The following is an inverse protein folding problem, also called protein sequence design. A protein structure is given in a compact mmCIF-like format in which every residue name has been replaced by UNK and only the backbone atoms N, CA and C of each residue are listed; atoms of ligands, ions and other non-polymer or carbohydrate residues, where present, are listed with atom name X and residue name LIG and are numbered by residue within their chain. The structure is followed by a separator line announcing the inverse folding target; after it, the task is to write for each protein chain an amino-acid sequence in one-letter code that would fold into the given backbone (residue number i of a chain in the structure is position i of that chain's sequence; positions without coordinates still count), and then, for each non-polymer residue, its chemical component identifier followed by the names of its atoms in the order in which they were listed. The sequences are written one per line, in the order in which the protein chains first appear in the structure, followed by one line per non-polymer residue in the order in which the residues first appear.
data_IF_681707800055
#
_entry.id   IF_681707800055
#
_cell.length_a   1.000
_cell.length_b   1.000
_cell.length_c   1.000
_cell.angle_alpha   90.00
_cell.angle_beta   90.00
_cell.angle_gamma   90.00
#
_symmetry.space_group_name_H-M   'P 1'
#
loop_
_entity.id
_entity.type
_entity.pdbx_description
1 polymer ?
#
# COMPACT_ATOMS: atom_id res chain seq x y z
N UNK A 1 3.66 -17.76 -12.82
CA UNK A 1 4.15 -16.89 -11.29
C UNK A 1 4.40 -15.51 -10.98
N UNK A 2 3.82 -15.62 -9.04
CA UNK A 2 3.46 -14.69 -9.30
C UNK A 2 3.90 -13.03 -9.38
N UNK A 3 4.95 -12.77 -10.49
CA UNK A 3 5.94 -11.91 -10.12
C UNK A 3 5.83 -11.38 -11.67
N UNK A 4 4.80 -11.84 -12.38
CA UNK A 4 4.45 -11.29 -13.75
C UNK A 4 3.32 -10.42 -13.95
N UNK A 5 2.82 -10.27 -12.73
CA UNK A 5 1.38 -9.63 -12.36
C UNK A 5 1.49 -8.09 -12.11
N UNK A 6 3.03 -8.10 -11.18
CA UNK A 6 3.31 -6.26 -10.71
C UNK A 6 4.41 -5.94 -11.15
N UNK A 7 4.53 -6.14 -12.99
CA UNK A 7 5.48 -5.94 -13.68
C UNK A 7 4.79 -5.11 -14.57
N UNK A 8 5.18 -3.65 -14.80
CA UNK A 8 4.60 -3.06 -16.43
C UNK A 8 5.88 -2.60 -16.64
N UNK A 9 5.78 -3.91 -17.91
CA UNK A 9 7.05 -3.85 -19.11
C UNK A 9 6.64 -2.23 -19.94
N UNK A 10 7.95 -1.41 -19.94
CA UNK A 10 7.92 -0.27 -20.76
C UNK A 10 8.96 -0.11 -21.83
N UNK A 11 8.63 -0.67 -22.84
CA UNK A 11 9.69 -0.36 -24.31
C UNK A 11 9.85 1.15 -24.97
N UNK A 12 10.41 1.64 -25.01
CA UNK A 12 11.09 2.90 -25.78
C UNK A 12 11.32 2.37 -27.08
N UNK A 13 10.81 2.48 -27.58
CA UNK A 13 11.66 2.51 -29.13
C UNK A 13 12.46 3.88 -29.51
N UNK A 14 13.45 3.29 -30.48
CA UNK A 14 14.71 3.99 -30.57
C UNK A 14 14.82 5.46 -31.14
N UNK A 15 14.04 6.81 -30.60
CA UNK A 15 13.96 7.93 -31.16
C UNK A 15 14.61 8.90 -31.49
N UNK A 16 16.29 8.44 -31.68
CA UNK A 16 17.01 9.41 -32.31
C UNK A 16 16.77 9.62 -33.90
N UNK A 17 17.22 10.75 -34.56
CA UNK A 17 17.13 11.19 -35.45
C UNK A 17 17.67 9.67 -36.46
N UNK A 18 17.77 9.28 -36.39
CA UNK A 18 17.90 7.36 -37.50
C UNK A 18 17.25 6.37 -37.13
N UNK A 19 16.65 6.50 -36.02
CA UNK A 19 15.87 5.80 -35.33
C UNK A 19 14.17 6.39 -35.70
N UNK A 20 14.08 7.25 -35.71
CA UNK A 20 12.95 8.15 -36.36
C UNK A 20 12.81 7.83 -38.35
N UNK A 21 13.94 7.98 -38.29
CA UNK A 21 14.47 7.88 -40.15
C UNK A 21 14.64 9.50 -40.73
N UNK A 22 14.93 10.34 -39.68
CA UNK A 22 15.30 11.52 -40.26
C UNK A 22 16.50 12.09 -40.53
N UNK A 23 17.60 11.34 -40.50
CA UNK A 23 18.83 11.76 -40.48
C UNK A 23 19.06 11.78 -41.64
N UNK A 24 18.79 11.74 -42.63
CA UNK A 24 18.93 11.60 -44.14
C UNK A 24 18.13 12.13 -45.14
N UNK A 25 17.70 13.35 -44.55
CA UNK A 25 16.42 13.93 -45.08
C UNK A 25 17.23 15.14 -45.93
N UNK A 26 17.22 15.09 -47.16
CA UNK A 26 17.92 16.04 -48.05
C UNK A 26 17.15 17.04 -48.58
N UNK A 27 17.10 18.16 -48.19
CA UNK A 27 16.26 19.92 -48.90
C UNK A 27 16.69 20.64 -49.93
N UNK A 28 18.03 20.33 -50.56
CA UNK A 28 18.78 20.44 -51.25
C UNK A 28 18.05 21.05 -52.90
N UNK A 29 16.89 20.15 -53.14
CA UNK A 29 16.35 20.13 -54.50
C UNK A 29 14.90 19.71 -54.18
N UNK A 30 14.17 20.59 -55.40
CA UNK A 30 12.35 20.30 -54.90
C UNK A 30 11.95 19.23 -54.76
N UNK A 31 12.43 18.10 -55.30
CA UNK A 31 12.16 16.45 -55.15
C UNK A 31 12.33 15.90 -53.91
N UNK A 32 13.72 16.30 -53.75
CA UNK A 32 14.04 16.36 -52.65
C UNK A 32 13.08 16.66 -51.03
N UNK A 33 13.03 18.05 -51.18
CA UNK A 33 12.00 18.67 -50.27
C UNK A 33 10.77 17.49 -50.04
N UNK A 34 10.29 17.52 -51.75
CA UNK A 34 9.08 16.58 -51.49
C UNK A 34 8.74 15.93 -50.51
N UNK A 35 9.94 14.58 -51.18
CA UNK A 35 10.43 13.10 -50.11
C UNK A 35 10.73 13.49 -48.81
N UNK A 36 10.88 14.75 -48.08
CA UNK A 36 11.42 15.29 -46.76
C UNK A 36 10.43 15.38 -46.32
N UNK A 37 8.74 15.75 -46.47
CA UNK A 37 7.58 15.96 -45.91
C UNK A 37 7.21 14.65 -45.64
N UNK A 38 6.75 13.77 -46.51
CA UNK A 38 6.77 12.85 -46.14
C UNK A 38 7.62 11.90 -45.36
N UNK A 39 8.56 12.08 -44.76
CA UNK A 39 9.56 11.14 -43.91
C UNK A 39 9.58 12.02 -43.07
N UNK A 40 9.24 13.53 -43.13
CA UNK A 40 8.63 14.10 -41.01
C UNK A 40 7.50 14.01 -40.74
N UNK A 41 6.85 13.40 -41.52
CA UNK A 41 5.10 13.26 -40.99
C UNK A 41 5.26 11.79 -40.70
N UNK A 42 6.22 11.18 -41.17
CA UNK A 42 6.36 9.68 -40.85
C UNK A 42 7.08 9.34 -39.31
N UNK A 43 7.73 10.47 -39.11
CA UNK A 43 8.71 10.88 -38.11
C UNK A 43 8.03 10.93 -36.48
N UNK A 44 7.07 12.48 -37.15
CA UNK A 44 5.94 12.63 -36.47
C UNK A 44 5.23 11.50 -35.76
N UNK A 45 4.74 11.20 -36.47
CA UNK A 45 3.51 9.63 -36.10
C UNK A 45 4.18 8.75 -35.35
N UNK A 46 5.09 8.42 -35.73
CA UNK A 46 6.54 7.51 -34.12
C UNK A 46 6.01 7.92 -33.43
N UNK A 47 6.75 9.36 -33.32
CA UNK A 47 6.93 9.97 -31.87
C UNK A 47 5.83 10.15 -31.47
N UNK A 48 4.21 10.97 -32.14
CA UNK A 48 3.00 10.45 -31.29
C UNK A 48 2.80 9.19 -30.77
N UNK A 49 2.73 8.21 -31.55
CA UNK A 49 2.19 6.90 -31.03
C UNK A 49 3.30 6.46 -29.70
N UNK A 50 4.35 6.91 -30.18
CA UNK A 50 5.40 6.44 -28.55
C UNK A 50 4.89 6.98 -27.51
N UNK A 51 4.82 8.66 -27.48
CA UNK A 51 4.02 9.60 -26.84
C UNK A 51 2.90 8.97 -26.13
N UNK A 52 1.72 8.27 -26.95
CA UNK A 52 1.00 7.53 -26.53
C UNK A 52 0.99 6.64 -25.66
N UNK A 53 1.74 5.82 -26.33
CA UNK A 53 1.93 4.33 -25.30
C UNK A 53 2.55 4.96 -23.63
N UNK A 54 3.84 6.08 -23.91
CA UNK A 54 3.93 6.32 -22.61
C UNK A 54 2.82 7.25 -21.53
N UNK A 55 2.17 7.93 -22.30
CA UNK A 55 1.01 8.38 -21.84
C UNK A 55 -0.16 7.12 -20.78
N UNK A 56 -0.46 6.50 -21.69
CA UNK A 56 -0.98 5.14 -21.31
C UNK A 56 -0.34 4.72 -19.95
N UNK A 57 0.55 4.24 -19.93
CA UNK A 57 1.63 3.85 -19.29
C UNK A 57 1.83 4.58 -17.67
N UNK A 58 1.60 6.14 -17.99
CA UNK A 58 1.62 6.48 -16.62
C UNK A 58 0.16 6.87 -16.51
N UNK A 59 -1.00 6.57 -17.06
CA UNK A 59 -2.05 6.38 -16.55
C UNK A 59 -1.97 5.40 -15.47
N UNK A 60 -2.01 4.14 -16.12
CA UNK A 60 -1.66 3.01 -15.91
C UNK A 60 -1.00 2.91 -14.34
N UNK A 61 0.22 3.50 -14.01
CA UNK A 61 0.56 3.22 -13.14
C UNK A 61 0.00 4.36 -12.50
N UNK A 62 -0.16 5.31 -12.36
CA UNK A 62 -1.15 6.67 -11.62
C UNK A 62 -2.61 6.11 -10.79
N UNK A 63 -2.78 4.74 -11.71
CA UNK A 63 -4.00 4.30 -10.65
C UNK A 63 -3.38 2.85 -9.96
N UNK A 64 -2.24 2.40 -10.17
CA UNK A 64 -1.90 1.35 -10.03
C UNK A 64 -1.22 2.15 -8.40
N UNK A 65 -0.52 3.07 -8.26
CA UNK A 65 0.20 3.89 -7.23
C UNK A 65 -1.43 3.85 -6.31
N UNK A 66 -2.63 4.81 -6.56
CA UNK A 66 -3.48 4.85 -5.50
C UNK A 66 -4.39 3.68 -5.14
N UNK A 67 -4.17 2.08 -5.79
CA UNK A 67 -4.61 0.90 -5.83
C UNK A 67 -3.47 0.56 -4.48
N UNK A 68 -2.57 0.94 -4.36
CA UNK A 68 -1.72 0.40 -3.83
C UNK A 68 -1.64 1.00 -2.43
N UNK A 69 -1.65 2.58 -2.46
CA UNK A 69 -2.25 3.15 -1.25
C UNK A 69 -3.14 2.69 -0.44
N UNK A 70 -4.22 2.47 -1.42
CA UNK A 70 -5.63 2.27 -0.36
C UNK A 70 -5.11 0.70 -0.04
N UNK A 71 -4.60 -0.18 -0.25
CA UNK A 71 -4.28 -1.53 0.42
C UNK A 71 -3.41 -1.53 1.03
N UNK A 72 -2.42 -0.94 1.20
CA UNK A 72 -1.45 -0.18 2.30
C UNK A 72 -2.55 0.57 3.48
N UNK A 73 -3.46 1.23 3.23
CA UNK A 73 -3.72 1.53 4.08
C UNK A 73 -4.53 0.85 5.15
N UNK A 74 -5.25 0.12 4.36
CA UNK A 74 -6.19 -1.15 4.24
C UNK A 74 -5.47 -2.39 5.17
N UNK A 75 -4.32 -2.89 4.51
CA UNK A 75 -3.40 -3.83 5.62
C UNK A 75 -3.01 -3.47 6.88
N UNK A 76 -2.88 -1.76 6.95
CA UNK A 76 -2.00 -1.07 8.04
C UNK A 76 -3.32 -1.15 9.01
N UNK A 77 -4.45 -0.86 8.60
CA UNK A 77 -5.63 -1.11 9.54
C UNK A 77 -5.87 -2.45 10.07
N UNK A 78 -5.69 -3.06 9.73
CA UNK A 78 -5.90 -4.88 9.65
C UNK A 78 -4.91 -4.73 10.59
N UNK A 79 -3.39 -5.03 10.38
CA UNK A 79 -2.45 -4.80 11.11
C UNK A 79 -2.65 -4.68 12.70
N UNK A 80 -3.31 -3.25 12.94
CA UNK A 80 -3.56 -2.28 13.93
C UNK A 80 -4.94 -3.13 14.62
N UNK A 81 -5.96 -3.72 13.91
CA UNK A 81 -6.45 -4.05 14.52
C UNK A 81 -6.25 -6.28 15.29
N UNK A 82 -5.11 -6.47 14.73
CA UNK A 82 -4.65 -7.16 15.53
C UNK A 82 -3.42 -7.09 16.54
N UNK A 83 -3.08 -5.92 15.80
CA UNK A 83 -1.55 -6.18 16.92
C UNK A 83 -2.02 -4.95 17.99
N UNK A 84 -2.93 -3.75 17.80
CA UNK A 84 -3.47 -2.94 18.74
C UNK A 84 -4.20 -3.71 19.98
N UNK A 85 -3.44 -3.29 21.25
CA UNK A 85 -4.59 -3.88 22.21
C UNK A 85 -5.27 -2.10 22.42
N UNK A 86 -6.71 -1.98 22.92
CA UNK A 86 -7.17 -1.38 23.47
C UNK A 86 -6.86 -1.06 25.00
N UNK A 87 -6.11 0.23 25.42
CA UNK A 87 -6.02 -0.04 26.46
C UNK A 87 -6.36 0.30 27.44
N UNK A 88 -7.96 0.92 27.37
CA UNK A 88 -9.09 1.46 28.06
C UNK A 88 -9.91 0.12 28.37
N UNK A 89 -10.14 -0.38 27.85
CA UNK A 89 -10.68 -1.92 27.97
C UNK A 89 -9.49 -3.13 28.20
N UNK A 90 -8.33 -3.17 28.36
CA UNK A 90 -7.30 -3.66 29.11
C UNK A 90 -6.95 -2.67 30.70
N UNK A 91 -7.07 -1.55 30.96
CA UNK A 91 -7.41 -0.88 32.52
C UNK A 91 -8.44 -1.28 32.83
N UNK A 92 -9.84 -1.64 32.15
CA UNK A 92 -10.99 -2.19 32.43
C UNK A 92 -10.99 -3.50 33.52
N UNK A 93 -10.52 -4.32 32.53
CA UNK A 93 -9.84 -6.21 32.98
C UNK A 93 -9.29 -5.86 34.30
N UNK A 94 -7.55 -5.10 34.44
CA UNK A 94 -6.95 -4.98 35.43
C UNK A 94 -7.88 -4.80 36.52
N UNK A 95 -8.55 -3.57 36.64
CA UNK A 95 -9.07 -2.96 37.82
C UNK A 95 -10.18 -3.79 38.30
N UNK A 96 -11.23 -4.60 37.57
CA UNK A 96 -11.88 -5.34 37.71
C UNK A 96 -11.08 -6.33 38.46
N UNK A 97 -10.07 -7.18 37.94
CA UNK A 97 -8.82 -8.36 38.49
C UNK A 97 -8.24 -7.94 39.99
N UNK A 98 -8.12 -6.63 40.06
CA UNK A 98 -7.97 -5.75 41.44
C UNK A 98 -8.58 -6.30 42.50
N UNK A 99 -9.80 -5.60 41.82
CA UNK A 99 -11.01 -5.23 43.19
C UNK A 99 -11.39 -6.92 43.48
N UNK A 100 -10.94 -8.27 42.37
CA UNK A 100 -11.95 -9.21 42.58
C UNK A 100 -10.38 -9.60 43.48
N UNK A 101 -9.56 -9.01 43.32
CA UNK A 101 -8.91 -9.71 44.61
C UNK A 101 -8.37 -9.55 45.69
N UNK A 102 -8.94 -8.45 45.93
CA UNK A 102 -9.34 -7.77 47.20
C UNK A 102 -10.74 -8.00 47.91
N UNK A 103 -11.48 -8.28 46.96
CA UNK A 103 -12.89 -8.76 47.40
C UNK A 103 -12.70 -10.22 47.83
N UNK A 104 -11.97 -11.09 47.36
CA UNK A 104 -11.33 -12.84 47.19
C UNK A 104 -10.37 -12.45 48.66
N UNK A 105 -9.27 -11.72 48.71
CA UNK A 105 -8.78 -11.47 50.13
C UNK A 105 -9.50 -11.19 51.73
N UNK A 106 -10.34 -10.40 51.49
CA UNK A 106 -11.20 -10.16 52.15
C UNK A 106 -12.64 -11.09 52.96
N UNK A 107 -12.81 -11.80 52.09
CA UNK A 107 -14.10 -13.02 52.03
C UNK A 107 -12.66 -14.27 52.90
N UNK A 108 -11.46 -14.51 52.55
CA UNK A 108 -11.14 -15.29 53.36
C UNK A 108 -10.43 -15.17 54.72
N UNK A 109 -10.36 -13.44 54.73
CA UNK A 109 -10.20 -13.21 56.22
C UNK A 109 -11.25 -13.15 57.04
N UNK A 110 -12.53 -12.90 56.54
CA UNK A 110 -13.95 -13.28 57.20
C UNK A 110 -14.31 -14.77 57.27
N UNK A 111 -14.17 -15.77 56.09
CA UNK A 111 -13.50 -17.15 56.12
C UNK A 111 -13.07 -17.44 57.24
N UNK A 112 -12.15 -17.74 57.66
CA UNK A 112 -11.06 -17.47 58.56
C UNK A 112 -10.99 -17.30 60.00
N UNK A 113 -11.96 -15.96 60.46
CA UNK A 113 -12.64 -15.62 61.67
C UNK A 113 -13.93 -16.55 62.16
N UNK A 114 -14.35 -16.95 60.97
CA UNK A 114 -15.55 -18.05 61.71
C UNK A 114 -15.48 -19.48 62.46
N UNK A 115 -14.23 -19.47 62.40
CA UNK A 115 -13.76 -21.31 63.22
C UNK A 115 -13.33 -20.87 64.42
N UNK A 116 -12.57 -19.34 64.95
CA UNK A 116 -11.85 -19.21 65.59
C UNK A 116 -13.45 -18.21 66.95
N UNK A 117 -14.63 -18.37 66.34
CA UNK A 117 -15.63 -17.67 66.76
C UNK A 117 -16.25 -18.58 67.33
N UNK A 118 -16.72 -19.89 66.96
CA UNK A 118 -17.09 -21.29 66.79
C UNK A 118 -16.77 -21.62 68.08
N UNK A 119 -15.16 -21.27 68.25
CA UNK A 119 -13.78 -22.19 69.43
C UNK A 119 -14.23 -21.33 70.65
N UNK A 120 -14.49 -20.01 70.26
CA UNK A 120 -14.95 -18.83 71.13
C UNK A 120 -16.23 -19.50 72.37
N UNK A 121 -16.62 -20.00 71.51
CA UNK A 121 -18.56 -20.84 72.11
C UNK A 121 -18.39 -21.90 72.72
N UNK A 122 -17.21 -22.39 72.93
CA UNK A 122 -17.07 -23.85 73.15
C UNK A 122 -16.35 -23.89 74.04
N UNK A 123 -15.59 -22.57 74.47
CA UNK A 123 -14.97 -22.68 75.98
C UNK A 123 -15.92 -22.12 76.40
#
# INVERSE_FOLDING_TARGET
TADSFNQITVSIDDMSSKGIGVAGVDISSREGAAAAIDTIRAGIDKVSAQRAVLGATQNRLEYTINNLDTTSENIQAANSRIRDTDMAKMMMEYTKMNVLTQSAQAMLAQANQQPQSVLQLLQ
#
